data_IF_007572448149
#
_entry.id   IF_007572448149
#
_cell.length_a   1.000
_cell.length_b   1.000
_cell.length_c   1.000
_cell.angle_alpha   90.00
_cell.angle_beta   90.00
_cell.angle_gamma   90.00
#
_symmetry.space_group_name_H-M   'P 1'
#
loop_
_entity.id
_entity.type
_entity.pdbx_description
1 polymer ?
#
# COMPACT_ATOMS: atom_id res chain seq x y z
N UNK A 1 11.57 -22.33 -2.50
CA UNK A 1 10.95 -21.74 -4.11
C UNK A 1 10.33 -20.79 -3.79
N UNK A 2 9.73 -19.86 -5.01
CA UNK A 2 8.90 -18.86 -4.62
C UNK A 2 7.40 -19.34 -4.41
N UNK A 3 6.64 -18.93 -3.56
CA UNK A 3 5.40 -19.17 -2.53
C UNK A 3 4.57 -18.35 -3.37
N UNK A 4 3.42 -19.67 -3.84
CA UNK A 4 2.42 -18.67 -5.05
C UNK A 4 1.18 -17.60 -4.25
N UNK A 5 1.20 -18.00 -2.67
CA UNK A 5 0.16 -17.45 -2.02
C UNK A 5 1.27 -16.36 -1.47
N UNK A 6 2.29 -16.15 -1.83
CA UNK A 6 2.92 -14.51 -1.49
C UNK A 6 2.21 -13.81 -2.60
N UNK A 7 2.39 -14.35 -3.71
CA UNK A 7 2.34 -13.60 -4.83
C UNK A 7 0.57 -12.83 -5.43
N UNK A 8 -0.11 -14.21 -4.74
CA UNK A 8 -1.87 -13.95 -5.02
C UNK A 8 -2.11 -12.93 -3.88
N UNK A 9 -1.50 -12.80 -2.48
CA UNK A 9 -1.46 -11.70 -1.41
C UNK A 9 -1.58 -10.23 -2.41
N UNK A 10 -0.08 -10.24 -3.06
CA UNK A 10 -0.12 -8.96 -3.67
C UNK A 10 -0.77 -8.62 -4.87
N UNK A 11 -1.04 -9.83 -5.25
CA UNK A 11 -2.16 -9.50 -6.56
C UNK A 11 -3.24 -8.76 -6.04
N UNK A 12 -4.00 -9.26 -4.30
CA UNK A 12 -5.20 -8.84 -4.30
C UNK A 12 -4.99 -7.66 -3.53
N UNK A 13 -3.98 -7.41 -3.06
CA UNK A 13 -3.50 -6.20 -2.30
C UNK A 13 -3.72 -4.90 -3.90
N UNK A 14 -2.80 -5.45 -4.95
CA UNK A 14 -2.89 -4.35 -6.27
C UNK A 14 -4.22 -4.22 -6.71
N UNK A 15 -5.26 -5.36 -6.70
CA UNK A 15 -6.59 -4.98 -6.70
C UNK A 15 -7.75 -4.12 -5.79
N UNK A 16 -6.73 -4.43 -4.83
CA UNK A 16 -7.75 -4.04 -3.42
C UNK A 16 -7.50 -1.84 -3.83
N UNK A 17 -6.58 -1.83 -4.15
CA UNK A 17 -5.84 -0.15 -4.38
C UNK A 17 -7.29 0.58 -5.30
N UNK A 18 -8.12 -0.30 -5.92
CA UNK A 18 -8.94 0.14 -7.10
C UNK A 18 -9.94 0.83 -6.25
N UNK A 19 -11.08 -0.02 -5.37
CA UNK A 19 -12.37 0.27 -4.75
C UNK A 19 -11.33 1.06 -3.54
N UNK A 20 -10.78 0.71 -2.94
CA UNK A 20 -9.99 1.10 -1.95
C UNK A 20 -9.86 3.34 -2.22
N UNK A 21 -9.15 3.31 -3.67
CA UNK A 21 -8.82 5.21 -3.82
C UNK A 21 -9.97 5.04 -4.05
N UNK A 22 -10.90 4.34 -4.98
CA UNK A 22 -12.63 5.00 -5.45
C UNK A 22 -13.45 5.09 -4.16
N UNK A 23 -13.28 4.84 -3.39
CA UNK A 23 -13.65 4.66 -1.88
C UNK A 23 -13.21 5.78 -1.17
N UNK A 24 -12.32 6.29 -1.20
CA UNK A 24 -11.99 8.09 -0.82
C UNK A 24 -12.08 9.05 -1.65
N UNK A 25 -12.82 8.90 -2.36
CA UNK A 25 -13.71 10.08 -3.17
C UNK A 25 -14.60 10.11 -2.57
N UNK A 26 -15.21 9.49 -1.85
CA UNK A 26 -16.61 9.18 -0.88
C UNK A 26 -16.67 8.92 0.36
N UNK A 27 -15.36 9.55 0.97
CA UNK A 27 -14.89 9.05 2.14
C UNK A 27 -15.67 10.58 2.82
N UNK A 28 -15.87 10.52 3.87
CA UNK A 28 -16.24 11.74 5.14
C UNK A 28 -15.55 12.24 5.87
N UNK A 29 -14.43 11.72 5.89
CA UNK A 29 -13.42 11.85 7.60
C UNK A 29 -12.09 12.55 6.44
N UNK A 30 -12.22 12.64 5.37
CA UNK A 30 -10.41 12.58 4.46
C UNK A 30 -10.90 13.62 3.42
N UNK A 31 -9.88 14.62 2.92
CA UNK A 31 -9.66 15.09 1.98
C UNK A 31 -9.45 14.18 0.66
N UNK A 32 -9.82 14.22 -0.50
CA UNK A 32 -9.05 13.78 -1.75
C UNK A 32 -8.47 14.21 -2.57
N UNK A 33 -8.25 13.98 -3.45
CA UNK A 33 -7.71 14.82 -4.71
C UNK A 33 -9.22 14.89 -6.06
N UNK A 34 -10.29 14.12 -5.83
CA UNK A 34 -11.61 15.01 -6.16
C UNK A 34 -12.24 14.08 -5.03
N UNK A 35 -13.71 15.30 -4.56
CA UNK A 35 -14.42 14.86 -3.81
C UNK A 35 -15.98 14.73 -4.21
N UNK A 36 -16.47 13.37 -3.87
CA UNK A 36 -18.01 13.58 -3.94
C UNK A 36 -18.72 13.29 -2.65
N UNK A 37 -20.15 13.04 -3.12
CA UNK A 37 -20.89 13.05 -2.26
C UNK A 37 -20.73 11.90 -0.88
N UNK A 38 -20.65 12.67 0.27
CA UNK A 38 -19.92 11.09 1.05
C UNK A 38 -21.01 10.02 1.32
N UNK A 39 -19.98 8.68 1.95
CA UNK A 39 -20.86 7.36 1.91
C UNK A 39 -20.53 6.85 3.01
N UNK A 40 -21.53 5.71 3.52
CA UNK A 40 -21.11 5.40 4.51
C UNK A 40 -20.58 4.20 4.28
N UNK A 41 -20.35 3.39 3.23
CA UNK A 41 -20.13 2.46 3.54
C UNK A 41 -18.64 2.89 2.67
N UNK A 42 -18.21 3.79 1.64
CA UNK A 42 -17.03 4.35 1.40
C UNK A 42 -16.33 4.56 2.71
N UNK A 43 -16.62 5.51 2.90
CA UNK A 43 -16.08 5.59 4.46
C UNK A 43 -15.73 4.65 5.82
N UNK A 44 -16.74 3.56 5.98
CA UNK A 44 -16.13 2.37 6.60
C UNK A 44 -15.54 1.48 5.88
N UNK A 45 -15.07 1.33 4.58
CA UNK A 45 -14.20 0.53 4.01
C UNK A 45 -12.78 1.69 4.12
N UNK A 46 -12.36 2.78 3.73
CA UNK A 46 -11.59 3.22 3.95
C UNK A 46 -11.04 3.13 4.95
N UNK A 47 -11.90 2.71 6.36
CA UNK A 47 -10.77 3.15 7.87
C UNK A 47 -10.79 1.90 8.41
N UNK A 48 -11.76 0.92 7.74
CA UNK A 48 -11.25 -0.86 8.28
C UNK A 48 -9.80 -1.36 7.49
N UNK A 49 -9.11 -0.22 5.90
CA UNK A 49 -8.27 -0.51 5.40
C UNK A 49 -6.83 -0.83 6.02
N UNK A 50 -6.73 -0.53 7.53
CA UNK A 50 -5.13 -0.80 8.05
C UNK A 50 -4.56 -1.50 7.97
N UNK A 51 -4.97 -2.44 7.67
CA UNK A 51 -3.93 -3.40 7.15
C UNK A 51 -3.54 -3.36 5.48
N UNK A 52 -3.86 -2.77 4.67
CA UNK A 52 -3.54 -2.75 3.50
C UNK A 52 -2.14 -2.35 3.40
N UNK A 53 -1.72 -1.83 3.55
CA UNK A 53 -0.07 -0.81 3.68
C UNK A 53 0.66 -1.73 4.15
N UNK A 54 0.57 -2.09 5.63
CA UNK A 54 1.35 -2.62 6.04
C UNK A 54 1.82 -3.97 5.59
N UNK A 55 0.76 -5.18 4.99
CA UNK A 55 0.82 -6.30 4.51
C UNK A 55 1.35 -6.14 3.10
N UNK A 56 1.64 -5.07 2.14
CA UNK A 56 2.17 -4.67 1.15
C UNK A 56 3.94 -4.72 1.19
N UNK A 57 4.05 -3.86 2.89
CA UNK A 57 5.77 -4.11 3.27
C UNK A 57 6.38 -5.10 3.53
N UNK A 58 5.10 -5.72 4.49
CA UNK A 58 5.60 -7.41 5.09
C UNK A 58 5.74 -8.55 3.32
N UNK A 59 4.95 -7.90 2.68
CA UNK A 59 5.23 -9.15 1.59
C UNK A 59 6.39 -9.06 0.81
N UNK A 60 6.84 -7.34 0.76
CA UNK A 60 7.84 -7.00 0.43
C UNK A 60 8.98 -7.33 0.48
N UNK A 61 9.01 -7.19 2.12
CA UNK A 61 10.70 -8.00 2.92
C UNK A 61 10.63 -9.67 2.47
N UNK A 62 9.41 -10.35 2.63
CA UNK A 62 9.32 -11.51 2.29
C UNK A 62 10.24 -12.06 0.73
N UNK A 63 10.04 -11.00 -0.23
CA UNK A 63 9.83 -11.07 -1.07
C UNK A 63 11.68 -10.35 -1.22
N UNK A 64 12.13 -9.68 -0.71
CA UNK A 64 13.93 -9.16 -0.15
C UNK A 64 14.35 -10.75 0.22
N UNK A 65 13.81 -11.78 1.37
CA UNK A 65 14.69 -13.09 1.33
C UNK A 65 14.74 -13.58 0.04
N UNK A 66 14.18 -13.98 -0.82
CA UNK A 66 14.03 -15.06 -1.71
C UNK A 66 15.06 -14.16 -2.79
N UNK A 67 15.03 -12.78 -2.98
CA UNK A 67 15.86 -12.16 -3.73
C UNK A 67 16.93 -12.18 -3.16
N UNK A 68 17.94 -11.65 -2.31
CA UNK A 68 19.22 -11.81 -1.35
C UNK A 68 19.69 -13.48 -1.26
N UNK A 69 19.18 -14.35 -1.22
CA UNK A 69 19.70 -16.17 -1.74
C UNK A 69 20.43 -15.96 -2.70
N UNK A 70 19.69 -15.18 -3.93
CA UNK A 70 20.26 -15.63 -5.37
C UNK A 70 21.06 -14.02 -6.07
N UNK A 71 21.53 -13.26 -5.15
CA UNK A 71 21.84 -11.98 -5.74
C UNK A 71 22.75 -11.68 -4.31
N UNK A 72 23.99 -11.01 -5.09
CA UNK A 72 25.17 -9.84 -4.51
C UNK A 72 24.53 -8.59 -3.80
N UNK A 73 25.20 -7.99 -2.46
CA UNK A 73 24.43 -7.42 -2.29
C UNK A 73 24.60 -5.79 -3.56
N UNK A 74 25.03 -5.46 -4.03
CA UNK A 74 25.28 -4.98 -5.67
C UNK A 74 24.58 -5.44 -6.61
N UNK A 75 24.19 -6.71 -6.79
CA UNK A 75 23.05 -7.06 -7.65
C UNK A 75 21.65 -6.42 -7.12
N UNK A 76 21.64 -6.80 -6.40
CA UNK A 76 20.59 -6.49 -5.29
C UNK A 76 19.76 -4.65 -5.31
N UNK A 77 21.00 -3.76 -4.66
CA UNK A 77 20.69 -2.56 -4.98
C UNK A 77 20.55 -1.95 -6.59
N UNK A 78 21.68 -2.52 -7.35
CA UNK A 78 21.29 -2.20 -9.01
C UNK A 78 20.00 -2.66 -9.59
N UNK A 79 19.05 -3.86 -9.14
CA UNK A 79 17.87 -4.85 -9.18
C UNK A 79 16.97 -3.03 -8.52
N UNK A 80 16.78 -3.06 -7.60
CA UNK A 80 16.14 -1.89 -6.50
C UNK A 80 16.06 -0.61 -7.03
N UNK A 81 17.19 -0.29 -7.79
CA UNK A 81 17.34 1.09 -8.58
C UNK A 81 16.60 0.98 -9.90
N UNK A 82 17.18 0.05 -10.97
CA UNK A 82 16.10 -0.02 -11.86
C UNK A 82 14.41 -0.37 -11.79
N UNK A 83 14.10 -0.93 -10.84
CA UNK A 83 12.86 -1.65 -10.91
C UNK A 83 12.21 -1.26 -10.17
N UNK A 84 12.68 0.23 -8.84
CA UNK A 84 11.42 0.77 -8.36
C UNK A 84 12.16 2.43 -8.79
N UNK A 85 13.62 3.25 -8.85
CA UNK A 85 13.62 4.19 -8.57
C UNK A 85 13.27 4.70 -9.95
N UNK A 86 13.71 4.03 -10.98
CA UNK A 86 13.42 4.52 -12.56
C UNK A 86 12.05 4.71 -12.44
N UNK A 87 11.33 3.45 -12.30
CA UNK A 87 9.44 3.58 -12.34
C UNK A 87 9.19 5.30 -11.52
N UNK A 88 9.80 5.20 -10.44
CA UNK A 88 9.35 6.09 -9.68
C UNK A 88 9.61 7.76 -10.51
N UNK A 89 10.75 8.04 -10.46
CA UNK A 89 10.68 9.41 -11.09
C UNK A 89 10.25 9.46 -12.67
N UNK A 90 9.90 8.36 -13.28
CA UNK A 90 9.15 8.21 -14.39
C UNK A 90 7.34 8.40 -14.15
N UNK A 91 7.09 7.62 -13.17
CA UNK A 91 5.59 7.90 -12.85
C UNK A 91 5.92 9.53 -12.36
N UNK A 92 6.48 9.88 -11.80
CA UNK A 92 6.46 11.50 -11.19
C UNK A 92 6.61 12.35 -12.15
N UNK A 93 6.93 12.01 -13.25
CA UNK A 93 6.88 13.33 -14.44
C UNK A 93 5.76 13.33 -14.95
N UNK A 94 5.24 11.73 -15.57
CA UNK A 94 4.13 11.67 -16.75
C UNK A 94 2.56 11.36 -15.80
N UNK A 95 2.26 11.03 -14.65
CA UNK A 95 1.12 10.68 -14.06
C UNK A 95 0.83 11.60 -13.02
N UNK A 96 1.50 11.87 -11.95
CA UNK A 96 1.20 12.59 -11.37
C UNK A 96 1.01 13.99 -11.59
N UNK A 97 1.64 14.37 -12.48
CA UNK A 97 0.76 15.83 -13.10
C UNK A 97 -1.08 16.27 -13.44
N UNK A 98 -1.23 14.97 -14.47
CA UNK A 98 -2.56 14.67 -14.92
C UNK A 98 -3.46 14.46 -13.53
N UNK A 99 -2.93 13.72 -12.59
CA UNK A 99 -3.39 13.72 -11.19
C UNK A 99 -4.01 14.92 -10.68
N UNK A 100 -2.64 15.33 -10.42
CA UNK A 100 -2.58 16.94 -9.72
C UNK A 100 -3.61 17.77 -10.69
N UNK A 101 -3.32 18.06 -12.17
CA UNK A 101 -4.49 18.99 -12.70
C UNK A 101 -5.91 19.25 -12.08
N UNK A 102 -6.47 17.86 -12.35
CA UNK A 102 -7.61 17.15 -12.23
C UNK A 102 -8.30 17.82 -10.71
N UNK A 103 -7.41 17.60 -9.73
CA UNK A 103 -7.21 17.96 -8.46
C UNK A 103 -7.21 19.22 -8.08
N UNK A 104 -6.46 19.87 -8.61
CA UNK A 104 -6.21 21.37 -8.94
C UNK A 104 -7.52 22.01 -9.66
N UNK A 105 -8.21 21.48 -10.61
CA UNK A 105 -9.50 21.91 -10.96
C UNK A 105 -10.40 21.74 -10.28
N UNK A 106 -10.76 21.17 -10.03
CA UNK A 106 -11.54 20.11 -8.89
C UNK A 106 -11.80 21.11 -7.81
N UNK A 107 -11.24 21.41 -7.17
CA UNK A 107 -10.86 22.80 -5.74
C UNK A 107 -10.80 23.84 -5.24
N UNK A 108 -9.95 23.99 -6.81
CA UNK A 108 -10.04 25.86 -6.93
C UNK A 108 -10.84 26.31 -8.01
N UNK A 109 -11.40 25.66 -9.00
CA UNK A 109 -12.28 26.39 -10.14
C UNK A 109 -11.48 26.97 -11.03
N UNK A 110 -10.13 26.62 -11.02
CA UNK A 110 -9.19 27.56 -12.14
C UNK A 110 -9.69 26.94 -13.69
N UNK A 111 -9.57 27.47 -14.08
CA UNK A 111 -9.06 27.50 -15.97
C UNK A 111 -7.61 27.76 -16.05
N UNK A 112 -6.78 27.47 -14.94
CA UNK A 112 -5.55 27.79 -15.72
C UNK A 112 -4.92 26.73 -17.31
N UNK A 113 -4.05 27.15 -17.63
CA UNK A 113 -4.04 26.40 -18.90
C UNK A 113 -2.64 25.23 -18.36
N UNK A 114 -3.26 23.95 -18.81
CA UNK A 114 -2.03 22.93 -18.98
C UNK A 114 -0.68 23.16 -18.74
N UNK A 115 -0.22 23.81 -19.28
CA UNK A 115 1.48 24.24 -19.45
C UNK A 115 1.66 24.82 -18.55
N UNK A 116 0.83 25.86 -17.93
CA UNK A 116 1.19 26.87 -16.77
C UNK A 116 0.91 26.22 -15.83
N UNK A 117 -0.33 25.06 -15.31
CA UNK A 117 0.03 24.04 -14.41
C UNK A 117 1.21 23.45 -14.06
N UNK A 118 1.67 22.94 -14.97
CA UNK A 118 2.39 21.97 -15.46
C UNK A 118 4.07 22.58 -14.28
N UNK A 119 4.04 24.41 -15.01
CA UNK A 119 4.87 24.69 -14.13
C UNK A 119 4.52 24.99 -12.34
N UNK A 120 3.86 25.64 -12.61
CA UNK A 120 3.06 25.41 -10.71
C UNK A 120 3.34 23.82 -10.26
N UNK A 121 3.04 22.72 -10.89
CA UNK A 121 3.10 21.24 -10.44
C UNK A 121 5.27 21.00 -9.74
N UNK A 122 5.59 21.25 -10.60
CA UNK A 122 6.92 21.25 -10.27
C UNK A 122 7.73 22.13 -9.29
N UNK A 123 6.97 23.34 -8.93
CA UNK A 123 7.30 24.54 -8.47
C UNK A 123 6.72 24.69 -7.11
N UNK A 124 5.73 23.98 -6.56
CA UNK A 124 4.60 24.34 -5.86
C UNK A 124 4.93 23.33 -4.46
N UNK A 125 5.67 23.62 -3.12
CA UNK A 125 5.98 22.56 -2.57
C UNK A 125 4.91 23.20 -1.35
N UNK A 126 4.05 24.03 -1.51
CA UNK A 126 3.20 24.29 -0.33
C UNK A 126 2.42 23.31 0.47
N UNK A 127 2.49 22.17 -0.09
CA UNK A 127 1.48 21.24 0.32
C UNK A 127 1.94 19.51 0.04
N UNK A 128 2.84 18.82 0.99
CA UNK A 128 3.35 17.45 0.66
C UNK A 128 1.99 16.40 0.85
N UNK A 129 1.09 16.72 0.44
CA UNK A 129 -0.53 15.75 0.65
C UNK A 129 -0.57 15.80 -1.03
N UNK A 130 -0.74 17.47 -1.52
CA UNK A 130 -0.81 16.84 -2.98
C UNK A 130 -2.15 17.00 -3.19
N UNK A 131 -3.36 17.25 -2.34
CA UNK A 131 -4.58 17.12 -2.83
C UNK A 131 -5.28 17.91 -3.73
N UNK A 132 -4.52 19.11 -3.28
CA UNK A 132 -4.64 20.53 -3.46
C UNK A 132 -4.04 20.60 -5.27
N UNK A 133 -3.15 19.67 -5.70
CA UNK A 133 -2.47 20.15 -6.62
C UNK A 133 -1.64 20.69 -6.76
N UNK A 134 -0.52 20.23 -5.62
CA UNK A 134 0.68 20.53 -5.17
C UNK A 134 1.85 19.17 -5.60
N UNK A 135 2.91 19.73 -6.05
CA UNK A 135 4.13 18.52 -5.43
C UNK A 135 3.77 17.75 -4.76
N UNK A 136 3.84 16.23 -5.30
CA UNK A 136 4.19 15.40 -4.03
C UNK A 136 4.73 13.95 -4.90
N UNK A 137 4.81 13.02 -3.90
CA UNK A 137 4.91 11.58 -4.45
C UNK A 137 3.98 10.97 -4.56
N UNK A 138 2.52 11.42 -3.96
CA UNK A 138 1.37 11.48 -4.32
C UNK A 138 1.34 9.87 -4.42
N UNK A 139 0.00 8.97 -4.33
CA UNK A 139 0.15 7.65 -5.15
C UNK A 139 1.47 6.84 -4.75
N UNK A 140 2.52 6.98 -5.38
CA UNK A 140 3.97 6.84 -5.88
C UNK A 140 4.29 6.55 -4.54
N UNK A 141 4.47 7.18 -3.35
CA UNK A 141 4.51 7.37 -2.16
C UNK A 141 5.13 5.86 -1.29
N UNK A 142 4.53 4.84 -2.18
CA UNK A 142 4.62 3.80 -1.40
C UNK A 142 6.08 2.55 -2.54
N UNK A 143 6.14 3.22 -3.38
CA UNK A 143 7.50 2.26 -4.30
C UNK A 143 8.65 3.59 -3.68
N UNK A 144 8.71 4.77 -3.56
CA UNK A 144 9.77 5.75 -2.63
C UNK A 144 9.86 5.22 -1.26
N UNK A 145 9.02 5.02 -0.30
CA UNK A 145 9.69 4.50 0.66
C UNK A 145 9.67 3.38 0.70
N UNK A 146 9.48 2.22 0.06
CA UNK A 146 10.23 0.59 -0.40
C UNK A 146 11.26 0.66 -1.02
N UNK A 147 11.89 2.19 -1.75
CA UNK A 147 12.89 1.74 -2.28
C UNK A 147 13.88 2.49 -1.29
N UNK A 148 13.79 3.24 -0.63
CA UNK A 148 14.67 3.78 0.51
C UNK A 148 14.56 2.91 1.58
N UNK A 149 13.63 2.26 2.57
CA UNK A 149 13.95 1.06 3.70
C UNK A 149 14.66 0.03 2.65
N UNK A 150 14.06 -0.40 1.44
CA UNK A 150 15.05 -1.55 0.47
C UNK A 150 16.82 -1.09 1.16
N UNK A 151 17.16 -0.14 0.70
CA UNK A 151 18.47 0.84 1.12
C UNK A 151 19.23 -0.25 2.52
N UNK A 152 18.27 0.93 3.16
CA UNK A 152 18.36 1.10 5.11
C UNK A 152 18.70 -0.57 4.81
N UNK A 153 17.67 -1.09 4.78
CA UNK A 153 17.65 -2.57 5.51
C UNK A 153 18.09 -3.53 5.38
N UNK A 154 18.63 -3.01 3.85
CA UNK A 154 19.70 -4.54 3.46
C UNK A 154 20.79 -4.77 4.04
N UNK A 155 21.44 -4.35 4.96
CA UNK A 155 22.88 -4.52 6.19
C UNK A 155 21.76 -5.11 7.37
N UNK A 156 20.89 -5.00 7.35
CA UNK A 156 20.15 -5.70 8.24
C UNK A 156 19.42 -7.17 8.25
N UNK A 157 19.12 -6.97 7.10
CA UNK A 157 18.96 -8.61 6.18
C UNK A 157 19.64 -9.53 6.01
N UNK A 158 20.60 -8.58 5.79
CA UNK A 158 22.10 -9.59 5.48
C UNK A 158 22.35 -10.52 7.03
N UNK A 159 22.07 -9.52 8.16
CA UNK A 159 23.07 -9.91 9.65
C UNK A 159 21.88 -11.10 10.09
N UNK A 160 20.52 -10.81 9.56
CA UNK A 160 19.45 -11.36 9.96
C UNK A 160 19.05 -12.79 9.23
N UNK A 161 20.27 -13.24 7.75
CA UNK A 161 19.52 -13.76 7.46
C UNK A 161 19.69 -15.31 8.06
N UNK A 162 20.90 -15.67 8.86
CA UNK A 162 20.79 -16.62 9.50
C UNK A 162 20.52 -16.85 10.79
N UNK A 163 19.44 -15.82 11.52
CA UNK A 163 18.73 -15.77 12.29
C UNK A 163 17.77 -16.37 12.80
N UNK A 164 17.13 -17.31 13.14
CA UNK A 164 16.08 -18.11 14.09
C UNK A 164 15.49 -17.56 15.09
N UNK A 165 14.47 -16.87 15.13
CA UNK A 165 13.53 -16.37 16.09
C UNK A 165 12.78 -17.24 16.56
N UNK A 166 13.03 -17.55 18.04
CA UNK A 166 11.61 -18.32 18.85
C UNK A 166 10.64 -18.17 19.24
N UNK A 167 10.64 -16.33 19.07
CA UNK A 167 9.63 -15.75 19.75
C UNK A 167 8.47 -15.52 18.48
N UNK A 168 9.30 -15.53 16.55
CA UNK A 168 8.03 -15.96 15.89
C UNK A 168 7.67 -17.18 15.49
N UNK A 169 7.82 -17.93 16.46
CA UNK A 169 7.53 -19.56 16.42
C UNK A 169 6.39 -20.22 17.33
N UNK A 170 5.92 -19.22 18.38
CA UNK A 170 5.00 -19.39 19.18
C UNK A 170 3.73 -18.52 19.17
N UNK A 171 2.56 -18.74 18.91
CA UNK A 171 1.70 -17.99 18.24
C UNK A 171 1.02 -17.24 19.30
N UNK A 172 1.58 -17.66 20.55
CA UNK A 172 0.76 -16.33 21.64
C UNK A 172 2.50 -15.05 21.67
N UNK A 173 3.57 -15.55 21.42
CA UNK A 173 4.51 -14.86 21.52
C UNK A 173 5.02 -14.02 20.46
N UNK A 174 4.19 -14.19 19.00
CA UNK A 174 4.48 -13.51 17.71
C UNK A 174 3.64 -12.20 18.12
N UNK A 175 2.22 -12.59 18.94
CA UNK A 175 1.70 -11.11 19.20
C UNK A 175 2.62 -10.10 19.94
N UNK A 176 3.41 -10.26 20.79
CA UNK A 176 3.81 -9.31 21.51
C UNK A 176 4.93 -8.28 20.63
N UNK A 177 4.86 -8.31 19.35
CA UNK A 177 5.87 -7.73 17.86
C UNK A 177 4.76 -6.17 18.02
N UNK A 178 3.51 -6.47 18.37
CA UNK A 178 2.94 -5.47 18.35
C UNK A 178 3.43 -3.64 18.91
N UNK A 179 4.62 -4.70 20.39
CA UNK A 179 4.48 -3.48 21.56
C UNK A 179 5.83 -2.62 20.33
N UNK A 180 7.03 -3.28 19.98
CA UNK A 180 8.21 -2.43 19.20
C UNK A 180 7.50 -1.65 18.00
N UNK A 181 6.49 -2.11 17.22
CA UNK A 181 5.88 -1.65 16.26
C UNK A 181 5.49 -0.16 17.05
N UNK A 182 4.36 -0.09 18.03
CA UNK A 182 3.50 0.74 18.94
C UNK A 182 4.91 1.82 19.44
N UNK A 183 6.03 1.33 20.44
CA UNK A 183 7.50 2.25 20.62
C UNK A 183 7.79 2.97 19.63
N UNK A 184 8.08 2.34 18.43
CA UNK A 184 8.31 3.50 17.10
C UNK A 184 7.09 4.15 16.38
N UNK A 185 5.81 4.12 16.80
CA UNK A 185 5.46 5.27 16.19
C UNK A 185 5.23 6.40 17.06
N UNK A 186 5.69 6.40 18.26
CA UNK A 186 5.82 7.57 18.45
C UNK A 186 7.17 8.19 18.50
N UNK A 187 7.74 7.98 17.15
CA UNK A 187 9.22 8.55 16.46
C UNK A 187 8.13 9.62 15.12
N UNK A 188 8.80 10.72 14.88
CA UNK A 188 7.87 11.61 14.08
C UNK A 188 7.55 11.13 13.08
N UNK A 189 6.25 11.23 11.87
CA UNK A 189 6.27 10.74 10.64
C UNK A 189 6.47 12.05 9.64
N UNK A 190 6.79 11.78 8.52
CA UNK A 190 7.11 12.48 7.43
C UNK A 190 5.81 12.29 6.41
N UNK A 191 5.16 13.55 6.29
CA UNK A 191 3.96 13.05 5.15
C UNK A 191 3.08 12.10 5.80
N UNK A 192 2.66 12.27 6.73
CA UNK A 192 1.67 11.90 7.75
C UNK A 192 1.65 10.08 7.68
N UNK A 193 3.49 9.60 7.23
CA UNK A 193 3.58 8.23 7.10
C UNK A 193 4.67 8.24 8.17
N UNK A 194 4.78 6.99 8.80
CA UNK A 194 5.98 6.46 9.90
C UNK A 194 6.99 5.53 8.74
N UNK A 195 7.82 6.09 8.05
CA UNK A 195 9.08 5.05 7.82
C UNK A 195 9.48 4.16 8.19
N UNK A 196 9.61 4.11 9.64
CA UNK A 196 10.59 2.99 10.39
C UNK A 196 9.58 1.66 10.58
N UNK A 197 8.44 2.43 10.84
CA UNK A 197 7.12 1.16 10.93
C UNK A 197 7.05 0.29 9.81
N UNK A 198 7.01 1.12 8.86
CA UNK A 198 7.07 -0.16 7.18
C UNK A 198 8.05 -0.38 7.72
N UNK A 199 9.38 -0.15 7.64
CA UNK A 199 10.77 -0.48 8.11
C UNK A 199 10.90 -2.00 9.10
N UNK A 200 10.20 -1.92 10.04
CA UNK A 200 10.04 -2.99 10.85
C UNK A 200 9.12 -4.26 9.79
N UNK A 201 7.79 -3.81 9.18
CA UNK A 201 7.20 -4.69 8.60
C UNK A 201 7.78 -5.50 7.46
N UNK A 202 8.67 -4.76 6.59
CA UNK A 202 9.78 -5.01 5.72
C UNK A 202 10.82 -6.73 6.56
N UNK A 203 11.37 -6.14 7.70
CA UNK A 203 12.08 -6.99 8.46
C UNK A 203 11.29 -8.05 8.84
N UNK A 204 10.59 -7.93 9.44
CA UNK A 204 9.56 -9.17 9.65
C UNK A 204 9.00 -10.22 8.97
N UNK A 205 8.83 -9.40 7.39
CA UNK A 205 7.99 -9.90 6.71
C UNK A 205 9.47 -11.16 6.23
N UNK A 206 10.85 -10.67 6.11
CA UNK A 206 11.97 -11.11 5.81
C UNK A 206 12.50 -12.05 6.90
N UNK A 207 11.86 -11.83 7.98
CA UNK A 207 11.97 -13.06 9.12
C UNK A 207 11.42 -13.91 8.97
N UNK A 208 9.93 -13.82 8.77
CA UNK A 208 8.65 -15.00 8.57
C UNK A 208 9.33 -15.36 7.26
N UNK A 209 9.69 -14.68 6.06
CA UNK A 209 10.08 -15.99 4.82
C UNK A 209 11.43 -16.65 4.91
N UNK A 210 12.21 -16.64 6.13
CA UNK A 210 13.77 -16.93 6.83
C UNK A 210 13.10 -18.55 7.30
N UNK A 211 12.11 -18.84 7.94
CA UNK A 211 11.57 -20.42 8.26
C UNK A 211 10.75 -20.92 7.53
N UNK A 212 10.07 -21.85 7.15
CA UNK A 212 9.12 -22.40 7.02
C UNK A 212 7.86 -22.81 8.04
N UNK A 213 8.49 -23.44 9.10
CA UNK A 213 7.95 -23.50 10.70
C UNK A 213 6.87 -22.61 10.86
N UNK A 214 7.57 -20.89 10.78
CA UNK A 214 6.74 -19.86 11.50
C UNK A 214 5.58 -20.07 10.03
N UNK A 215 5.70 -20.13 9.10
CA UNK A 215 4.70 -20.06 8.24
C UNK A 215 3.52 -21.29 8.38
N UNK A 216 4.22 -22.52 8.74
CA UNK A 216 2.94 -23.65 9.55
C UNK A 216 2.41 -23.14 10.48
N UNK A 217 3.13 -22.66 11.82
CA UNK A 217 2.84 -21.78 12.46
C UNK A 217 1.47 -20.77 12.40
N UNK A 218 1.49 -20.01 11.44
CA UNK A 218 0.44 -18.86 10.91
C UNK A 218 -0.80 -19.52 10.23
N UNK A 219 -0.32 -20.81 9.50
CA UNK A 219 -1.49 -21.32 8.80
C UNK A 219 -2.32 -22.10 10.28
N UNK A 220 -1.50 -22.90 11.06
CA UNK A 220 -2.48 -23.28 12.36
C UNK A 220 -3.20 -22.88 12.68
N UNK A 221 -3.16 -21.38 12.89
CA UNK A 221 -3.48 -20.68 14.05
C UNK A 221 -4.18 -19.30 13.29
N UNK A 222 -4.48 -19.38 12.10
CA UNK A 222 -5.48 -18.22 11.44
C UNK A 222 -6.65 -17.75 12.00
N UNK A 223 -7.62 -18.89 12.47
CA UNK A 223 -8.87 -18.62 12.86
C UNK A 223 -8.49 -17.94 14.36
N UNK A 224 -7.76 -18.07 15.22
CA UNK A 224 -7.26 -17.41 16.11
C UNK A 224 -6.88 -16.36 16.05
N UNK A 225 -5.84 -16.03 14.94
CA UNK A 225 -5.71 -14.48 14.28
C UNK A 225 -6.95 -13.64 13.94
N UNK A 226 -7.55 -14.78 13.27
CA UNK A 226 -8.97 -13.78 12.66
C UNK A 226 -9.84 -13.29 14.23
N UNK A 227 -10.49 -14.39 14.91
CA UNK A 227 -10.54 -13.36 16.33
C UNK A 227 -10.53 -12.41 16.65
N UNK A 228 -9.01 -12.56 17.08
CA UNK A 228 -8.12 -11.29 17.58
C UNK A 228 -8.18 -10.15 16.65
N UNK A 229 -8.30 -10.45 15.00
CA UNK A 229 -8.42 -8.98 14.25
C UNK A 229 -9.24 -8.59 14.47
N UNK A 230 -10.70 -9.40 14.62
CA UNK A 230 -12.37 -8.72 14.22
C UNK A 230 -12.62 -8.34 15.54
N UNK A 231 -11.72 -8.69 16.76
CA UNK A 231 -11.96 -7.91 18.10
C UNK A 231 -11.15 -6.52 18.16
N UNK A 232 -10.24 -6.94 17.52
CA UNK A 232 -9.35 -5.35 17.27
C UNK A 232 -10.19 -4.25 16.36
N UNK A 233 -10.62 -4.62 15.77
CA UNK A 233 -11.58 -3.57 14.47
C UNK A 233 -12.86 -3.28 15.31
N UNK A 234 -13.64 -3.82 16.29
CA UNK A 234 -14.76 -3.68 17.19
C UNK A 234 -14.08 -2.49 18.28
N UNK A 235 -12.95 -2.60 18.91
CA UNK A 235 -12.53 -1.67 20.03
C UNK A 235 -12.26 -0.72 18.95
N UNK A 236 -11.29 -0.57 17.89
CA UNK A 236 -10.95 0.75 17.52
C UNK A 236 -12.26 1.30 17.15
N UNK A 237 -13.30 0.71 15.95
CA UNK A 237 -14.59 1.10 15.62
C UNK A 237 -15.34 2.19 16.77
N UNK A 238 -15.69 1.25 18.14
CA UNK A 238 -15.66 1.76 19.33
C UNK A 238 -15.34 3.28 19.81
N UNK A 239 -14.10 2.82 19.80
CA UNK A 239 -12.51 4.08 19.78
C UNK A 239 -12.62 5.18 19.19
N UNK A 240 -12.97 5.30 17.69
CA UNK A 240 -13.81 6.37 16.68
C UNK A 240 -15.50 6.78 17.04
N UNK A 241 -16.04 6.32 17.44
CA UNK A 241 -17.70 6.60 17.36
C UNK A 241 -17.73 7.10 18.58
N UNK A 242 -17.64 6.31 19.90
CA UNK A 242 -17.71 6.46 21.56
C UNK A 242 -17.10 7.46 22.06
N UNK A 243 -15.53 7.26 21.84
CA UNK A 243 -14.72 8.22 22.85
C UNK A 243 -14.15 9.14 22.13
N UNK A 244 -13.85 9.04 20.47
CA UNK A 244 -13.33 9.82 19.93
C UNK A 244 -11.56 9.39 19.47
N UNK A 245 -11.28 9.79 18.46
CA UNK A 245 -9.66 9.42 18.36
C UNK A 245 -8.87 9.39 19.89
N UNK A 246 -7.95 8.90 20.06
CA UNK A 246 -7.13 8.98 21.44
C UNK A 246 -5.92 8.86 20.78
N UNK A 247 -4.97 9.82 20.89
CA UNK A 247 -3.08 10.63 20.44
C UNK A 247 -2.49 10.66 21.38
N UNK A 248 -1.74 10.72 21.12
CA UNK A 248 -0.44 11.44 21.63
C UNK A 248 -0.11 10.87 23.51
N UNK A 249 0.45 10.97 24.35
CA UNK A 249 1.63 10.35 25.09
C UNK A 249 0.68 10.12 26.42
N UNK A 250 -0.94 10.28 26.01
CA UNK A 250 -1.92 10.17 27.16
C UNK A 250 -2.12 8.37 27.61
N UNK A 251 -2.04 7.84 28.91
CA UNK A 251 -2.43 6.81 28.88
C UNK A 251 -3.52 5.63 27.93
N UNK A 252 -4.32 6.63 28.18
CA UNK A 252 -5.39 6.24 27.17
C UNK A 252 -5.08 5.79 25.69
N UNK A 253 -4.67 7.37 25.04
CA UNK A 253 -3.82 7.12 23.79
C UNK A 253 -2.64 6.23 23.24
N UNK A 254 -1.83 5.79 24.29
CA UNK A 254 -1.14 4.70 24.55
C UNK A 254 -1.62 3.15 24.65
N UNK A 255 -2.67 2.75 25.20
CA UNK A 255 -3.59 1.79 25.19
C UNK A 255 -3.95 1.48 23.73
N UNK A 256 -4.95 2.90 23.40
CA UNK A 256 -5.38 2.83 21.73
C UNK A 256 -4.22 1.84 20.57
N UNK A 257 -3.42 3.06 20.96
CA UNK A 257 -2.29 3.24 20.06
C UNK A 257 -1.62 1.32 19.86
N UNK A 258 -1.35 1.02 21.12
CA UNK A 258 -1.28 -0.88 20.90
C UNK A 258 -2.45 -1.66 20.58
N UNK A 259 -3.70 -1.35 20.71
CA UNK A 259 -4.71 -2.07 19.78
C UNK A 259 -4.84 -1.72 18.77
N UNK A 260 -4.00 -0.64 18.40
CA UNK A 260 -4.51 -0.29 17.37
C UNK A 260 -3.35 -1.19 16.50
N UNK A 261 -2.17 -1.15 16.63
CA UNK A 261 -0.82 -1.71 15.95
C UNK A 261 -0.91 -3.60 16.26
N UNK A 262 -1.87 -3.53 17.21
CA UNK A 262 -1.95 -5.03 17.69
C UNK A 262 -3.03 -5.24 16.21
N UNK A 263 -3.91 -4.82 16.47
CA UNK A 263 -5.10 -4.88 15.38
C UNK A 263 -4.82 -5.19 13.47
N UNK A 264 -3.31 -4.29 13.13
CA UNK A 264 -2.86 -4.40 12.30
C UNK A 264 -1.93 -6.12 12.01
N UNK A 265 -1.25 -6.27 12.96
CA UNK A 265 -0.36 -7.11 13.26
C UNK A 265 -1.36 -8.20 13.70
N UNK A 266 -2.00 -8.53 14.27
CA UNK A 266 -2.96 -10.03 13.86
C UNK A 266 -3.58 -10.12 12.44
N UNK A 267 -3.93 -8.95 12.03
CA UNK A 267 -4.59 -8.90 10.65
C UNK A 267 -3.62 -9.32 9.64
N UNK A 268 -2.73 -8.75 9.51
CA UNK A 268 -1.71 -9.60 8.81
C UNK A 268 -1.42 -10.90 8.77
N UNK A 269 -1.21 -11.57 10.05
CA UNK A 269 -1.17 -12.36 10.47
C UNK A 269 -2.19 -13.65 9.65
N UNK A 270 -3.10 -12.87 10.06
CA UNK A 270 -4.75 -13.51 9.53
C UNK A 270 -4.27 -13.73 7.99
N UNK A 271 -3.93 -12.71 6.99
CA UNK A 271 -3.77 -12.98 5.30
C UNK A 271 -2.72 -13.54 5.39
N UNK A 272 -1.77 -13.55 5.61
CA UNK A 272 -0.90 -14.84 5.85
C UNK A 272 -1.25 -16.47 5.83
N UNK A 273 -1.88 -16.65 7.08
CA UNK A 273 -2.16 -17.69 7.35
C UNK A 273 -3.87 -18.53 6.40
N UNK A 274 -4.26 -17.63 6.41
CA UNK A 274 -5.38 -17.82 5.05
C UNK A 274 -4.74 -17.96 3.23
N UNK A 275 -4.25 -16.91 3.25
CA UNK A 275 -3.47 -17.11 1.93
C UNK A 275 -2.77 -18.34 1.79
N UNK A 276 -1.81 -18.99 2.93
CA UNK A 276 -0.79 -19.92 2.18
C UNK A 276 -2.24 -21.00 2.74
N UNK A 277 -3.06 -21.31 3.10
CA UNK A 277 -4.11 -22.50 3.31
C UNK A 277 -4.46 -22.20 1.69
N UNK A 278 -5.00 -21.50 1.35
CA UNK A 278 -6.34 -21.42 0.25
C UNK A 278 -5.70 -20.59 -1.52
N UNK A 279 -4.07 -19.87 -0.62
CA UNK A 279 -4.00 -19.57 -1.99
C UNK A 279 -2.76 -20.32 -2.62
N UNK A 280 -2.49 -21.41 -2.35
CA UNK A 280 -0.99 -22.02 -2.82
C UNK A 280 -1.50 -23.01 -3.94
N UNK A 281 -1.93 -22.19 -5.23
CA UNK A 281 -1.96 -23.01 -6.30
C UNK A 281 -1.95 -21.74 -7.39
N UNK A 282 -1.52 -22.00 -8.93
CA UNK A 282 -1.50 -21.74 -9.64
C UNK A 282 -2.29 -21.60 -10.88
N UNK A 283 -2.62 -20.37 -11.33
CA UNK A 283 -3.38 -20.23 -12.78
C UNK A 283 -2.50 -19.22 -13.85
N UNK A 284 -2.95 -19.17 -14.60
CA UNK A 284 -2.59 -18.26 -15.73
C UNK A 284 -3.16 -16.93 -15.19
N UNK A 285 -3.59 -16.50 -15.05
CA UNK A 285 -4.41 -14.95 -14.73
C UNK A 285 -3.08 -15.28 -13.63
N UNK A 286 -3.00 -15.48 -12.66
CA UNK A 286 -1.80 -15.08 -11.52
C UNK A 286 -0.78 -14.48 -12.22
N UNK A 287 0.10 -15.42 -13.38
CA UNK A 287 1.08 -15.42 -14.02
C UNK A 287 1.06 -14.36 -14.83
N UNK A 288 0.37 -13.71 -15.75
CA UNK A 288 -0.34 -12.53 -16.20
C UNK A 288 -0.23 -11.23 -15.41
N UNK A 289 -1.07 -11.25 -14.41
CA UNK A 289 -1.29 -9.97 -13.77
C UNK A 289 0.19 -9.62 -12.37
N UNK A 290 1.05 -10.87 -12.14
CA UNK A 290 2.28 -10.59 -11.54
C UNK A 290 2.84 -9.79 -12.23
N UNK A 291 2.89 -9.49 -13.70
CA UNK A 291 3.10 -8.63 -14.83
C UNK A 291 2.70 -7.28 -14.69
N UNK A 292 1.87 -7.54 -15.14
CA UNK A 292 1.02 -6.04 -15.03
C UNK A 292 0.47 -5.49 -14.04
N UNK A 293 0.87 -6.01 -12.32
CA UNK A 293 0.67 -5.77 -11.29
C UNK A 293 1.54 -3.96 -11.05
N UNK A 294 2.64 -4.08 -11.36
CA UNK A 294 3.56 -2.95 -11.23
C UNK A 294 2.70 -1.59 -12.27
N UNK A 295 2.92 -2.16 -13.50
CA UNK A 295 2.00 -0.92 -13.74
C UNK A 295 0.69 -0.56 -13.72
N UNK A 296 0.23 -1.29 -13.26
CA UNK A 296 -1.51 -1.00 -12.90
C UNK A 296 -0.78 0.01 -11.34
N UNK A 297 -0.01 -0.41 -10.41
CA UNK A 297 0.01 0.55 -9.25
C UNK A 297 0.53 1.43 -9.57
N UNK A 298 1.53 1.95 -10.58
CA UNK A 298 2.00 3.25 -11.05
C UNK A 298 0.58 3.94 -11.47
N UNK A 299 -0.30 3.26 -12.35
CA UNK A 299 -1.24 4.21 -13.28
C UNK A 299 -2.46 4.30 -12.53
N UNK A 300 -3.03 3.58 -11.80
CA UNK A 300 -4.43 3.26 -11.49
C UNK A 300 -4.83 4.50 -10.89
N UNK A 301 -4.50 5.36 -9.87
CA UNK A 301 -4.54 6.55 -8.99
C UNK A 301 -4.66 7.91 -10.06
N UNK A 302 -4.15 8.27 -11.29
CA UNK A 302 -4.50 9.36 -12.06
C UNK A 302 -5.64 9.03 -13.10
N UNK A 303 -5.57 7.59 -13.40
CA UNK A 303 -6.97 6.99 -14.07
C UNK A 303 -8.19 7.05 -13.24
N UNK A 304 -8.27 6.81 -12.00
CA UNK A 304 -9.32 6.94 -10.63
C UNK A 304 -9.98 8.45 -11.29
N UNK A 305 -8.56 9.17 -10.71
CA UNK A 305 -8.95 10.79 -10.49
C UNK A 305 -9.06 11.83 -11.75
N UNK A 306 -9.15 11.03 -12.72
CA UNK A 306 -9.42 11.49 -14.58
C UNK A 306 -10.82 11.47 -14.49
N UNK A 307 -11.19 9.86 -14.35
CA UNK A 307 -12.41 9.24 -14.16
C UNK A 307 -13.80 9.54 -13.60
N UNK A 308 -13.05 9.80 -12.05
CA UNK A 308 -13.99 10.47 -10.91
C UNK A 308 -14.30 12.16 -11.35
N UNK A 309 -13.38 12.97 -11.98
CA UNK A 309 -13.48 14.12 -11.86
C UNK A 309 -14.93 14.56 -13.63
N UNK A 310 -14.87 13.01 -14.33
CA UNK A 310 -15.84 13.62 -15.34
C UNK A 310 -17.34 12.61 -14.73
N UNK A 311 -17.26 11.31 -14.31
CA UNK A 311 -18.29 10.76 -14.21
C UNK A 311 -19.20 11.44 -13.18
N UNK A 312 -18.63 11.93 -11.81
CA UNK A 312 -19.41 12.78 -11.33
C UNK A 312 -20.12 13.86 -11.29
N UNK A 313 -20.07 13.94 -12.81
CA UNK A 313 -20.41 15.15 -13.60
C UNK A 313 -21.96 14.68 -14.25
N UNK A 314 -21.75 13.36 -14.54
CA UNK A 314 -22.59 12.74 -15.85
C UNK A 314 -23.59 12.00 -14.96
N UNK A 315 -23.66 11.74 -13.36
CA UNK A 315 -25.05 10.99 -13.18
C UNK A 315 -24.69 11.54 -10.98
N UNK A 316 -25.85 10.79 -10.74
CA UNK A 316 -25.83 11.73 -8.97
C UNK A 316 -25.97 10.20 -8.20
N UNK A 317 -26.17 8.93 -9.01
CA UNK A 317 -26.55 8.10 -8.73
C UNK A 317 -24.83 7.17 -7.97
N UNK A 318 -24.67 6.83 -6.68
CA UNK A 318 -23.73 6.87 -6.06
C UNK A 318 -23.24 5.17 -6.71
N UNK A 319 -24.02 4.42 -6.77
CA UNK A 319 -23.31 2.66 -7.16
C UNK A 319 -22.79 3.11 -8.41
N UNK A 320 -23.65 3.32 -9.88
CA UNK A 320 -23.00 3.80 -10.73
C UNK A 320 -21.70 4.35 -10.88
N UNK A 321 -21.32 5.65 -10.10
CA UNK A 321 -19.88 6.29 -10.04
C UNK A 321 -18.83 5.59 -9.22
N UNK A 322 -18.92 4.90 -8.27
CA UNK A 322 -18.44 3.69 -7.68
C UNK A 322 -17.94 3.04 -8.93
N UNK A 323 -18.75 1.93 -9.24
CA UNK A 323 -18.77 0.84 -10.37
C UNK A 323 -17.82 1.32 -11.43
N UNK A 324 -18.41 2.10 -12.08
CA UNK A 324 -17.68 3.00 -13.49
C UNK A 324 -16.54 3.29 -13.48
N UNK A 325 -16.37 4.12 -12.51
CA UNK A 325 -14.67 4.76 -12.02
C UNK A 325 -14.05 3.33 -11.76
N UNK A 326 -14.07 2.28 -11.33
CA UNK A 326 -13.57 1.52 -10.53
C UNK A 326 -12.74 0.60 -12.16
N UNK A 327 -14.22 -0.25 -12.68
CA UNK A 327 -13.82 -0.75 -13.95
C UNK A 327 -12.95 0.29 -15.07
N UNK A 328 -13.92 1.44 -15.16
CA UNK A 328 -12.75 1.95 -16.08
C UNK A 328 -11.54 2.35 -15.87
N UNK A 329 -10.98 2.91 -14.69
CA UNK A 329 -9.65 2.50 -14.19
C UNK A 329 -9.04 1.19 -14.18
N UNK A 330 -9.33 0.37 -14.09
CA UNK A 330 -8.87 -1.18 -14.46
C UNK A 330 -8.23 -1.57 -15.83
N UNK A 331 -9.47 -1.14 -16.18
CA UNK A 331 -9.34 -1.15 -18.07
C UNK A 331 -8.30 -0.19 -18.73
N UNK A 332 -8.18 1.09 -18.52
CA UNK A 332 -7.25 1.92 -18.95
C UNK A 332 -5.75 1.65 -17.98
N UNK A 333 -5.61 1.13 -17.04
CA UNK A 333 -4.57 0.46 -16.06
C UNK A 333 -3.78 -0.69 -17.01
N UNK A 334 -5.17 -1.76 -17.27
CA UNK A 334 -4.36 -3.05 -17.86
C UNK A 334 -4.26 -2.07 -19.88
N UNK A 335 -4.83 -1.68 -20.24
CA UNK A 335 -4.48 -1.16 -21.50
C UNK A 335 -3.12 -0.35 -21.95
N UNK A 336 -3.18 0.45 -20.50
CA UNK A 336 -1.56 0.78 -20.45
C UNK A 336 -0.69 0.04 -20.31
N UNK A 337 -0.86 -1.23 -19.66
CA UNK A 337 0.40 -2.11 -19.57
C UNK A 337 0.48 -3.09 -21.19
N UNK A 338 -1.00 -3.01 -21.80
CA UNK A 338 -0.55 -3.86 -23.05
C UNK A 338 -0.08 -3.19 -24.02
N UNK A 339 0.03 -1.80 -23.96
CA UNK A 339 0.48 -0.68 -24.66
C UNK A 339 1.96 -0.60 -24.36
N UNK A 340 2.68 -0.31 -23.39
CA UNK A 340 4.10 -0.27 -22.71
C UNK A 340 4.63 -1.23 -23.00
N UNK A 341 4.24 -2.77 -22.97
CA UNK A 341 4.97 -4.12 -23.05
C UNK A 341 5.39 -4.34 -24.06
N UNK A 342 4.80 -3.29 -25.42
CA UNK A 342 5.63 -3.38 -27.06
C UNK A 342 6.73 -2.79 -27.15
N UNK A 343 6.84 -1.67 -26.16
CA UNK A 343 8.15 -0.46 -26.41
C UNK A 343 9.15 -0.94 -25.48
N UNK A 344 10.37 -1.01 -26.23
CA UNK A 344 11.60 -1.67 -25.07
C UNK A 344 11.79 -0.15 -24.28
N UNK A 345 12.17 0.62 -24.40
CA UNK A 345 12.69 1.80 -23.43
C UNK A 345 11.22 2.01 -22.62
N UNK A 346 9.74 1.50 -22.87
CA UNK A 346 8.69 1.74 -21.55
C UNK A 346 8.70 0.23 -21.09
N UNK A 347 9.25 -0.66 -21.36
CA UNK A 347 9.53 -2.44 -21.14
C UNK A 347 10.48 -1.62 -19.40
N UNK A 348 11.75 -1.20 -20.06
CA UNK A 348 12.75 -0.55 -18.91
C UNK A 348 12.07 0.18 -18.21
N UNK A 349 11.40 1.38 -18.17
CA UNK A 349 10.96 2.50 -17.19
C UNK A 349 10.13 1.61 -16.63
N UNK A 350 9.30 1.08 -16.61
CA UNK A 350 7.98 -0.04 -15.76
C UNK A 350 8.56 -0.97 -15.19
N UNK A 351 10.18 -1.44 -15.32
CA UNK A 351 10.77 -2.49 -14.98
C UNK A 351 9.80 -4.17 -15.09
N UNK A 352 8.74 -3.67 -16.84
CA UNK A 352 8.37 -5.14 -17.10
C UNK A 352 9.56 -5.88 -18.15
N UNK A 353 9.49 -7.22 -17.53
CA UNK A 353 10.42 -8.09 -18.25
C UNK A 353 10.45 -8.58 -19.48
#
# INVERSE_FOLDING_TARGET
MRKNYIDWLKAICILYLLPFHTARIFNANEANYIQGKPNVFCTALVDSSLWFMPLMFLLAGMSCYFSLKKRSNKEYLKERFLRLFIPLVFGIIIFLPPEGYFAYKSHSGSTLDSIAYLKRFFFDFSDLNGYHGSFTPGSLWFILYLFIISLITLPIMRKLSTFKSKLLKTPFKILLICIPITVVSAVPSIANKNIFIYGIFVILGFLIASDDNIFDMIESHKIFYLMCSIIGYIIIFIEITSIGWQTGFTLLGIIFSLIYYFTIWVSLLTFLGFGKKYLNFRIDFLSYFSHASFTIYIVHQTYIVIFAYFILKLTNIFALQYIIIICLSLAASLITYEVLKRFNVFRFMFGIK
#
